data_IF_902036921317
#
_entry.id   IF_902036921317
#
_cell.length_a   1.000
_cell.length_b   1.000
_cell.length_c   1.000
_cell.angle_alpha   90.00
_cell.angle_beta   90.00
_cell.angle_gamma   90.00
#
_symmetry.space_group_name_H-M   'P 1'
#
loop_
_entity.id
_entity.type
_entity.pdbx_description
1 polymer ?
#
# COMPACT_ATOMS: atom_id res chain seq x y z
N UNK A 1 9.17 -4.58 -12.12
CA UNK A 1 9.03 -2.84 -12.39
C UNK A 1 10.63 -3.28 -13.23
N UNK A 2 11.82 -3.53 -11.94
CA UNK A 2 13.12 -3.25 -12.20
C UNK A 2 13.78 -4.33 -13.23
N UNK A 3 13.21 -4.06 -14.96
CA UNK A 3 13.94 -4.71 -15.65
C UNK A 3 13.37 -4.42 -17.20
N UNK A 4 14.57 -4.66 -17.88
CA UNK A 4 14.65 -3.65 -19.30
C UNK A 4 14.83 -4.71 -20.61
N UNK A 5 13.83 -4.79 -21.41
CA UNK A 5 13.67 -5.54 -22.76
C UNK A 5 14.91 -5.86 -23.57
N UNK A 6 15.84 -4.41 -23.58
CA UNK A 6 17.36 -4.54 -24.22
C UNK A 6 18.25 -5.46 -23.74
N UNK A 7 18.30 -5.84 -22.48
CA UNK A 7 19.12 -6.40 -21.93
C UNK A 7 18.61 -7.88 -22.18
N UNK A 8 17.97 -8.57 -22.82
CA UNK A 8 17.85 -9.81 -23.56
C UNK A 8 17.64 -10.04 -25.15
N UNK A 9 18.20 -8.91 -25.64
CA UNK A 9 18.19 -8.76 -27.11
C UNK A 9 18.60 -7.72 -27.62
N UNK A 10 19.39 -7.06 -28.95
CA UNK A 10 19.58 -6.09 -29.72
C UNK A 10 18.07 -5.32 -29.78
N UNK A 11 18.46 -3.84 -29.32
CA UNK A 11 17.19 -3.28 -29.48
C UNK A 11 16.31 -3.35 -31.09
N UNK A 12 17.40 -3.11 -32.06
CA UNK A 12 16.34 -3.47 -33.46
C UNK A 12 16.07 -4.44 -33.78
N UNK A 13 15.27 -5.56 -32.47
CA UNK A 13 14.74 -6.40 -32.93
C UNK A 13 13.98 -6.51 -32.41
N UNK A 14 13.53 -5.64 -31.07
CA UNK A 14 12.75 -5.81 -30.12
C UNK A 14 11.43 -4.71 -30.73
N UNK A 15 10.20 -5.61 -31.39
CA UNK A 15 9.07 -4.17 -31.32
C UNK A 15 8.42 -3.65 -30.67
N UNK A 16 8.43 -4.49 -29.42
CA UNK A 16 7.56 -3.89 -27.85
C UNK A 16 7.60 -5.19 -26.22
N UNK A 17 6.64 -5.38 -26.32
CA UNK A 17 6.60 -6.18 -24.67
C UNK A 17 4.95 -6.33 -24.60
N UNK A 18 5.24 -7.45 -24.32
CA UNK A 18 3.66 -7.80 -24.04
C UNK A 18 3.31 -8.48 -22.68
N UNK A 19 2.13 -8.38 -22.18
CA UNK A 19 2.00 -9.24 -21.10
C UNK A 19 0.41 -9.96 -20.75
N UNK A 20 0.84 -11.38 -21.09
CA UNK A 20 0.18 -12.05 -21.19
C UNK A 20 -0.54 -12.35 -19.68
N UNK A 21 -2.18 -12.93 -20.05
CA UNK A 21 -2.75 -13.27 -18.78
C UNK A 21 -3.21 -14.72 -19.37
N UNK A 22 -3.00 -15.49 -18.78
CA UNK A 22 -3.80 -16.98 -18.74
C UNK A 22 -4.78 -17.27 -17.98
N UNK A 23 -5.98 -17.68 -19.14
CA UNK A 23 -7.23 -17.72 -17.96
C UNK A 23 -7.98 -19.11 -17.35
N UNK A 24 -6.97 -20.00 -17.35
CA UNK A 24 -7.15 -21.42 -16.95
C UNK A 24 -7.72 -21.24 -15.29
N UNK A 25 -7.54 -19.71 -14.68
CA UNK A 25 -7.98 -19.89 -13.26
C UNK A 25 -8.95 -18.78 -13.02
N UNK A 26 -9.47 -18.38 -13.74
CA UNK A 26 -10.44 -17.19 -13.59
C UNK A 26 -11.67 -17.59 -13.77
N UNK A 27 -12.59 -17.18 -12.45
CA UNK A 27 -13.71 -17.70 -12.30
C UNK A 27 -15.13 -16.57 -12.85
N UNK A 28 -14.36 -15.44 -12.63
CA UNK A 28 -15.45 -13.80 -12.89
C UNK A 28 -14.05 -12.75 -13.56
N UNK A 29 -14.49 -12.04 -13.36
CA UNK A 29 -14.19 -10.90 -14.20
C UNK A 29 -13.16 -10.09 -13.28
N UNK A 30 -13.71 -10.16 -12.10
CA UNK A 30 -13.29 -9.41 -10.41
C UNK A 30 -12.15 -10.36 -10.71
N UNK A 31 -11.78 -11.59 -10.46
CA UNK A 31 -10.25 -12.24 -10.82
C UNK A 31 -9.54 -11.98 -11.40
N UNK A 32 -9.72 -11.58 -12.83
CA UNK A 32 -9.01 -11.22 -14.01
C UNK A 32 -8.24 -9.75 -13.36
N UNK A 33 -9.15 -8.89 -13.38
CA UNK A 33 -8.89 -7.21 -12.53
C UNK A 33 -7.83 -7.64 -12.00
N UNK A 34 -8.36 -8.53 -10.34
CA UNK A 34 -7.43 -8.35 -9.39
C UNK A 34 -5.83 -9.60 -9.70
N UNK A 35 -5.92 -10.02 -10.88
CA UNK A 35 -4.45 -10.75 -11.61
C UNK A 35 -3.89 -9.75 -12.16
N UNK A 36 -4.59 -8.61 -13.02
CA UNK A 36 -4.00 -8.09 -14.44
C UNK A 36 -3.48 -6.53 -13.22
N UNK A 37 -4.19 -5.87 -12.23
CA UNK A 37 -3.41 -4.83 -11.48
C UNK A 37 -2.93 -5.11 -10.03
N UNK A 38 -1.84 -4.33 -9.90
CA UNK A 38 -1.56 -3.57 -10.42
C UNK A 38 -0.04 -3.89 -11.55
N UNK A 39 -0.23 -4.62 -12.07
CA UNK A 39 1.40 -5.75 -12.83
C UNK A 39 1.08 -4.53 -14.09
N UNK A 40 -0.13 -4.87 -14.66
CA UNK A 40 -0.30 -3.99 -16.38
C UNK A 40 0.16 -2.94 -16.36
N UNK A 41 -0.04 -1.70 -15.70
CA UNK A 41 0.14 -0.24 -15.40
C UNK A 41 2.02 -0.74 -15.47
N UNK A 42 2.82 -1.34 -14.83
CA UNK A 42 3.74 -1.43 -14.81
C UNK A 42 4.57 -2.08 -16.02
N UNK A 43 3.34 -3.30 -16.88
CA UNK A 43 4.45 -3.41 -17.59
C UNK A 43 3.88 -1.89 -19.15
N UNK A 44 2.81 -1.36 -19.00
CA UNK A 44 2.62 -0.21 -20.04
C UNK A 44 3.53 1.09 -20.11
N UNK A 45 4.27 1.29 -18.56
CA UNK A 45 5.41 1.91 -18.43
C UNK A 45 6.38 1.58 -18.92
N UNK A 46 6.57 0.53 -19.05
CA UNK A 46 7.91 -0.38 -19.76
C UNK A 46 8.03 -0.12 -21.27
N UNK A 47 6.83 -0.42 -21.79
CA UNK A 47 6.72 -0.58 -23.16
C UNK A 47 6.86 1.17 -23.76
N UNK A 48 5.82 1.97 -23.01
CA UNK A 48 6.02 3.00 -23.55
C UNK A 48 6.84 4.55 -22.94
N UNK A 49 7.35 4.17 -21.98
CA UNK A 49 8.49 5.55 -21.19
C UNK A 49 10.01 5.69 -22.33
N UNK A 50 10.03 6.08 -22.45
CA UNK A 50 12.13 6.01 -22.41
C UNK A 50 12.61 5.44 -21.19
N UNK A 51 13.90 4.59 -21.51
CA UNK A 51 14.34 4.17 -20.03
C UNK A 51 15.18 5.61 -19.60
N UNK A 52 15.47 6.24 -19.76
CA UNK A 52 16.48 7.36 -19.10
C UNK A 52 15.20 7.90 -18.00
N UNK A 53 14.00 7.60 -18.50
CA UNK A 53 12.53 8.37 -16.99
C UNK A 53 12.40 7.75 -16.54
N UNK A 54 12.80 6.26 -16.23
CA UNK A 54 11.87 5.65 -15.55
C UNK A 54 13.05 5.08 -14.45
N UNK A 55 12.60 5.55 -13.17
CA UNK A 55 12.71 4.86 -11.86
C UNK A 55 11.98 4.52 -10.30
N UNK A 56 12.49 3.42 -10.37
CA UNK A 56 11.31 2.91 -9.23
C UNK A 56 10.69 4.08 -8.52
N UNK A 57 11.63 4.72 -7.92
CA UNK A 57 11.71 5.72 -6.91
C UNK A 57 10.46 6.64 -7.10
N UNK A 58 10.60 6.81 -8.28
CA UNK A 58 9.24 8.03 -9.00
C UNK A 58 8.33 7.35 -9.68
N UNK A 59 8.11 6.03 -10.12
CA UNK A 59 6.91 5.43 -10.13
C UNK A 59 5.94 5.05 -9.37
N UNK A 60 6.81 4.67 -7.95
CA UNK A 60 5.67 4.41 -7.01
C UNK A 60 4.62 5.45 -6.27
N UNK A 61 5.16 6.68 -6.16
CA UNK A 61 4.07 7.25 -6.19
C UNK A 61 2.99 7.75 -7.16
N UNK A 62 3.28 7.32 -8.47
CA UNK A 62 2.49 7.18 -9.54
C UNK A 62 1.80 6.20 -9.48
N UNK A 63 2.38 4.75 -9.17
CA UNK A 63 1.41 4.22 -8.90
C UNK A 63 0.27 3.78 -7.30
N UNK A 64 0.82 4.37 -6.34
CA UNK A 64 0.06 4.60 -5.05
C UNK A 64 -1.26 5.38 -5.70
N UNK A 65 -0.68 6.33 -6.83
CA UNK A 65 -1.96 7.69 -6.87
C UNK A 65 -2.75 6.93 -8.34
N UNK A 66 -2.40 5.66 -8.85
CA UNK A 66 -2.96 5.14 -9.86
C UNK A 66 -4.42 4.34 -8.78
N UNK A 67 -3.33 3.49 -7.80
CA UNK A 67 -4.61 2.78 -6.63
C UNK A 67 -5.71 3.20 -6.26
N UNK A 68 -5.73 4.41 -6.01
CA UNK A 68 -7.15 5.69 -5.86
C UNK A 68 -7.81 5.46 -7.12
N UNK A 69 -7.54 5.67 -7.81
CA UNK A 69 -8.12 5.74 -9.10
C UNK A 69 -8.72 4.35 -9.37
N UNK A 70 -8.54 3.50 -9.40
CA UNK A 70 -8.58 2.16 -9.56
C UNK A 70 -10.01 1.82 -8.51
N UNK A 71 -9.49 2.34 -7.34
CA UNK A 71 -10.84 2.20 -6.60
C UNK A 71 -11.97 2.86 -6.59
N UNK A 72 -11.86 4.12 -7.45
CA UNK A 72 -12.84 4.68 -7.83
C UNK A 72 -13.66 4.10 -8.72
N UNK A 73 -13.16 3.30 -9.23
CA UNK A 73 -13.60 2.56 -10.49
C UNK A 73 -13.73 1.16 -10.54
N UNK A 74 -14.22 0.98 -9.40
CA UNK A 74 -14.52 -0.60 -9.02
C UNK A 74 -13.69 -1.61 -9.37
N UNK A 75 -12.02 -1.36 -9.95
CA UNK A 75 -11.52 -2.42 -10.27
C UNK A 75 -10.84 -3.13 -8.69
N UNK A 76 -11.02 -4.53 -8.56
CA UNK A 76 -10.36 -5.27 -7.73
C UNK A 76 -8.99 -5.16 -7.89
N UNK A 77 -7.95 -4.77 -7.30
CA UNK A 77 -6.52 -4.70 -7.72
C UNK A 77 -6.05 -5.11 -6.33
N UNK A 78 -4.55 -6.28 -6.81
CA UNK A 78 -3.89 -6.61 -5.60
C UNK A 78 -2.94 -5.59 -4.76
N UNK A 79 -3.59 -5.03 -3.68
CA UNK A 79 -2.92 -4.03 -2.91
C UNK A 79 -1.41 -4.87 -2.34
N UNK A 80 -0.51 -4.79 -2.73
CA UNK A 80 0.62 -5.28 -1.62
C UNK A 80 1.02 -4.09 -0.43
N UNK A 81 1.41 -4.93 0.31
CA UNK A 81 1.85 -3.70 1.89
C UNK A 81 3.11 -3.47 1.51
N UNK A 82 3.77 -3.92 0.70
CA UNK A 82 5.33 -2.99 0.47
C UNK A 82 5.30 -1.47 -0.48
N UNK A 83 3.90 -1.68 -1.13
CA UNK A 83 3.75 -0.43 -2.02
C UNK A 83 2.49 0.57 -1.15
N UNK A 84 1.62 -0.15 -1.01
CA UNK A 84 0.43 0.48 -0.41
C UNK A 84 0.36 -0.11 1.64
N UNK A 85 1.00 0.73 2.41
CA UNK A 85 1.01 1.07 3.50
C UNK A 85 -0.60 1.06 4.03
N UNK A 86 -1.22 0.70 4.38
CA UNK A 86 -2.43 1.07 5.51
C UNK A 86 -1.86 1.89 6.22
N UNK A 87 -2.77 3.11 5.81
CA UNK A 87 -2.87 4.14 7.30
C UNK A 87 -3.12 3.61 8.17
N UNK A 88 -1.83 3.92 9.30
CA UNK A 88 -1.78 3.32 10.45
C UNK A 88 -2.26 5.15 11.60
N UNK A 89 -3.76 4.39 11.09
CA UNK A 89 -4.26 5.00 12.54
C UNK A 89 -3.83 4.44 13.45
N UNK A 90 -2.82 4.72 14.59
CA UNK A 90 -2.67 4.74 16.00
C UNK A 90 -4.14 4.49 16.81
N UNK A 91 -4.96 3.17 16.80
CA UNK A 91 -5.83 3.41 17.80
C UNK A 91 -5.19 4.34 18.76
N UNK A 92 -5.17 5.48 19.46
CA UNK A 92 -5.33 6.24 20.93
C UNK A 92 -5.91 5.29 21.58
N UNK A 93 -5.61 4.26 22.04
CA UNK A 93 -5.89 3.71 23.39
C UNK A 93 -5.37 4.05 24.46
N UNK A 94 -4.71 5.38 24.67
CA UNK A 94 -4.92 6.26 25.52
C UNK A 94 -5.99 6.86 25.55
N UNK A 95 -7.12 6.11 26.53
CA UNK A 95 -7.94 7.18 26.95
C UNK A 95 -7.62 7.78 27.90
N UNK A 96 -7.45 9.24 27.86
CA UNK A 96 -7.58 10.42 28.79
C UNK A 96 -8.59 9.96 29.90
N UNK A 97 -8.37 8.77 30.97
CA UNK A 97 -9.15 8.58 32.13
C UNK A 97 -8.83 10.05 32.86
N UNK A 98 -9.44 10.88 32.46
CA UNK A 98 -9.68 12.03 33.12
C UNK A 98 -10.91 11.91 34.40
N UNK A 99 -10.08 11.23 35.87
CA UNK A 99 -10.56 10.46 36.87
C UNK A 99 -11.06 11.68 37.88
N UNK A 100 -11.30 13.00 37.15
CA UNK A 100 -11.21 13.94 37.71
C UNK A 100 -10.35 14.46 39.15
N UNK A 101 -9.65 15.62 39.08
CA UNK A 101 -8.53 16.18 40.07
C UNK A 101 -9.21 15.16 41.72
N UNK A 102 -8.62 13.77 41.79
CA UNK A 102 -8.76 13.22 42.83
C UNK A 102 -8.43 14.16 44.40
N UNK A 103 -8.96 13.98 45.06
CA UNK A 103 -9.44 15.03 45.81
C UNK A 103 -8.59 13.91 47.37
N UNK A 104 -7.43 15.26 47.36
CA UNK A 104 -6.09 14.74 48.32
C UNK A 104 -6.23 15.24 49.42
N UNK A 105 -7.18 13.95 50.25
CA UNK A 105 -7.47 13.83 51.66
C UNK A 105 -5.90 14.14 52.59
N UNK A 106 -5.89 15.23 52.81
CA UNK A 106 -3.85 15.37 53.99
C UNK A 106 -4.80 14.90 55.13
N UNK A 107 -3.98 13.77 55.40
CA UNK A 107 -3.97 13.32 57.16
C UNK A 107 -3.13 13.69 57.52
N UNK A 108 -2.61 14.29 58.81
CA UNK A 108 -1.34 14.81 59.52
C UNK A 108 0.35 13.77 59.85
N UNK A 109 0.17 12.61 58.92
CA UNK A 109 0.83 11.83 59.21
C UNK A 109 1.60 10.91 57.83
N UNK A 110 1.14 11.55 56.53
CA UNK A 110 1.94 11.64 55.50
C UNK A 110 1.15 10.87 54.22
N UNK A 111 1.44 11.02 52.83
CA UNK A 111 0.69 10.56 51.73
C UNK A 111 1.30 8.96 51.37
N UNK A 112 0.48 8.42 51.77
CA UNK A 112 0.47 6.71 51.49
C UNK A 112 -0.81 7.32 50.07
N UNK A 113 -0.29 6.77 48.74
CA UNK A 113 -1.07 6.34 48.03
C UNK A 113 -1.15 5.02 47.58
N UNK A 114 -2.30 4.29 47.88
CA UNK A 114 -3.25 2.90 48.10
C UNK A 114 -3.97 3.04 46.60
N UNK A 115 -3.73 1.77 46.04
CA UNK A 115 -5.31 1.97 44.88
C UNK A 115 -5.32 0.46 45.22
N UNK A 116 -6.72 0.73 45.83
CA UNK A 116 -8.08 -0.32 46.19
C UNK A 116 -8.24 -1.04 44.88
N UNK A 117 -7.60 -2.57 44.90
CA UNK A 117 -8.45 -3.29 44.08
C UNK A 117 -9.35 -3.72 44.07
N UNK A 118 -11.22 -3.52 43.49
CA UNK A 118 -11.92 -4.19 43.63
C UNK A 118 -12.48 -5.16 42.58
#
# INVERSE_FOLDING_TARGET
YSWDPTNYGAKENIVGIEACLWSETFANNDHLDYMAYPKFLSHAEIGWTPKELRSWDTYKPRLIAHGERLENQGIKFYKDENIWEVPYEPVNGIWNLDEGEGNTITDTEGKYTGIFQG
#
